data_IF_339164098884
#
_entry.id   IF_339164098884
#
_cell.length_a   1.000
_cell.length_b   1.000
_cell.length_c   1.000
_cell.angle_alpha   90.00
_cell.angle_beta   90.00
_cell.angle_gamma   90.00
#
_symmetry.space_group_name_H-M   'P 1'
#
loop_
_entity.id
_entity.type
_entity.pdbx_description
1 polymer ?
#
# COMPACT_ATOMS: atom_id res chain seq x y z
N UNK A 1 2.36 15.83 -13.50
CA UNK A 1 3.57 16.59 -13.04
C UNK A 1 4.64 16.24 -12.33
N UNK A 2 4.28 15.91 -11.39
CA UNK A 2 5.17 15.19 -10.64
C UNK A 2 6.12 13.72 -11.17
N UNK A 3 5.29 12.57 -11.56
CA UNK A 3 5.81 11.78 -11.83
C UNK A 3 6.83 11.93 -13.66
N UNK A 4 6.38 13.35 -14.32
CA UNK A 4 7.33 13.34 -14.88
C UNK A 4 8.89 13.52 -14.87
N UNK A 5 8.81 14.54 -13.60
CA UNK A 5 9.94 14.78 -13.08
C UNK A 5 10.68 14.39 -12.08
N UNK A 6 10.27 13.15 -11.75
CA UNK A 6 11.11 11.96 -11.20
C UNK A 6 11.77 10.96 -12.03
N UNK A 7 11.28 11.40 -13.20
CA UNK A 7 11.46 10.19 -14.38
C UNK A 7 13.03 10.84 -15.25
N UNK A 8 13.18 12.35 -14.65
CA UNK A 8 14.08 12.98 -15.60
C UNK A 8 15.30 13.19 -14.23
N UNK A 9 15.51 12.44 -13.49
CA UNK A 9 16.42 12.51 -12.10
C UNK A 9 16.63 14.04 -11.72
N UNK A 10 15.68 14.79 -11.64
CA UNK A 10 16.17 16.34 -11.09
C UNK A 10 16.32 16.43 -9.87
N UNK A 11 17.63 16.94 -9.14
CA UNK A 11 17.45 17.41 -7.69
C UNK A 11 15.81 17.36 -7.02
N UNK A 12 15.43 16.81 -6.16
CA UNK A 12 14.23 17.20 -5.56
C UNK A 12 13.91 18.58 -5.16
N UNK A 13 14.83 18.92 -4.85
CA UNK A 13 14.97 20.86 -4.98
C UNK A 13 14.69 21.25 -6.07
N UNK A 14 15.05 20.98 -7.47
CA UNK A 14 14.73 21.96 -8.51
C UNK A 14 13.38 21.07 -8.73
N UNK A 15 12.96 20.11 -8.48
CA UNK A 15 11.48 19.73 -8.83
C UNK A 15 10.44 20.25 -8.00
N UNK A 16 10.77 20.63 -7.11
CA UNK A 16 9.77 21.36 -5.53
C UNK A 16 9.62 22.92 -6.37
N UNK A 17 10.78 23.19 -7.16
CA UNK A 17 10.52 24.81 -7.19
C UNK A 17 9.69 24.62 -8.55
N UNK A 18 10.16 23.98 -9.33
CA UNK A 18 9.08 23.79 -10.57
C UNK A 18 8.17 23.61 -10.33
N UNK A 19 7.18 22.60 -9.86
CA UNK A 19 6.09 22.33 -9.33
C UNK A 19 5.33 23.83 -8.34
N UNK A 20 6.10 24.58 -7.94
CA UNK A 20 5.87 25.38 -6.94
C UNK A 20 5.29 26.82 -8.04
N UNK A 21 6.42 26.94 -9.09
CA UNK A 21 6.24 28.24 -10.13
C UNK A 21 5.39 28.20 -10.72
N UNK A 22 4.44 26.35 -11.55
CA UNK A 22 3.43 25.70 -12.03
C UNK A 22 2.52 25.82 -11.49
N UNK A 23 2.11 25.81 -10.21
CA UNK A 23 1.11 25.62 -9.26
C UNK A 23 -0.51 26.76 -10.39
N UNK A 24 -1.19 25.88 -10.03
CA UNK A 24 -2.42 27.25 -10.87
C UNK A 24 -2.71 28.27 -9.75
N UNK A 25 -2.91 29.21 -10.06
CA UNK A 25 -3.91 30.69 -9.36
C UNK A 25 -5.02 30.08 -8.68
N UNK A 26 -5.42 30.23 -7.41
CA UNK A 26 -6.76 30.11 -6.75
C UNK A 26 -7.77 30.87 -7.14
N UNK A 27 -8.75 31.07 -7.84
CA UNK A 27 -9.52 31.83 -8.42
C UNK A 27 -10.62 32.64 -7.07
N UNK A 28 -10.70 32.39 -6.09
CA UNK A 28 -11.34 32.98 -5.07
C UNK A 28 -9.96 33.86 -4.16
N UNK A 29 -8.90 33.16 -4.12
CA UNK A 29 -7.93 33.15 -2.84
C UNK A 29 -7.04 34.17 -3.53
N UNK A 30 -6.90 34.14 -5.13
CA UNK A 30 -5.79 34.48 -6.01
C UNK A 30 -4.28 34.60 -5.23
N UNK A 31 -3.98 33.34 -4.98
CA UNK A 31 -3.15 32.48 -4.91
C UNK A 31 -3.15 30.92 -5.15
N UNK A 32 -1.92 31.32 -5.96
CA UNK A 32 -1.18 29.68 -6.14
C UNK A 32 -1.34 28.67 -5.04
N UNK A 33 -2.22 28.02 -5.18
CA UNK A 33 -2.63 26.84 -3.74
C UNK A 33 -2.95 25.37 -4.56
N UNK A 34 -1.99 24.60 -4.27
CA UNK A 34 -2.34 23.20 -4.03
C UNK A 34 -1.22 22.99 -2.85
N UNK A 35 -1.87 22.06 -1.93
CA UNK A 35 -1.18 21.24 -1.20
C UNK A 35 -0.47 20.32 -1.97
N UNK A 36 0.46 19.34 -1.33
CA UNK A 36 0.98 18.00 -2.03
C UNK A 36 1.89 17.40 -0.89
N UNK A 37 2.25 16.52 -1.48
CA UNK A 37 3.10 15.48 -0.83
C UNK A 37 3.77 14.13 -1.62
N UNK A 38 4.45 14.20 -2.05
CA UNK A 38 5.83 13.69 -3.10
C UNK A 38 6.14 12.51 -2.71
N UNK A 39 6.26 11.38 -2.86
CA UNK A 39 7.13 10.18 -1.86
C UNK A 39 7.92 9.47 -3.58
N UNK A 40 9.30 9.83 -3.11
CA UNK A 40 9.82 8.89 -4.36
C UNK A 40 10.90 8.20 -3.70
N UNK A 41 10.53 6.86 -4.62
CA UNK A 41 10.69 5.60 -4.22
C UNK A 41 12.20 5.18 -5.39
N UNK A 42 13.47 5.24 -5.08
CA UNK A 42 14.34 5.25 -5.89
C UNK A 42 14.63 3.57 -6.00
N UNK A 43 15.21 2.89 -6.88
CA UNK A 43 15.53 1.55 -7.11
C UNK A 43 16.61 1.18 -6.22
N UNK A 44 17.33 2.18 -5.96
CA UNK A 44 18.49 1.63 -5.26
C UNK A 44 18.43 1.66 -3.68
N UNK A 45 16.72 2.20 -3.26
CA UNK A 45 16.17 1.98 -2.38
C UNK A 45 15.89 3.33 -1.22
N UNK A 46 16.85 4.32 -2.01
CA UNK A 46 16.24 5.74 -1.24
C UNK A 46 15.09 6.19 -1.24
N UNK A 47 14.70 6.64 -0.41
CA UNK A 47 13.13 7.06 -0.57
C UNK A 47 12.87 8.62 0.04
N UNK A 48 12.57 9.55 -0.86
CA UNK A 48 12.55 10.79 -0.71
C UNK A 48 11.02 11.71 -0.75
N UNK A 49 11.16 12.15 0.03
CA UNK A 49 9.38 12.72 0.68
C UNK A 49 9.66 14.27 0.59
N UNK A 50 8.63 14.84 -0.20
CA UNK A 50 8.55 16.20 -0.32
C UNK A 50 7.46 16.73 0.02
N UNK A 51 7.23 17.19 1.09
CA UNK A 51 5.64 17.87 1.61
C UNK A 51 5.88 19.66 1.45
N UNK A 52 4.38 19.74 1.18
CA UNK A 52 4.02 21.15 1.27
C UNK A 52 2.31 21.34 1.69
N UNK A 53 2.59 22.33 2.54
CA UNK A 53 1.24 22.81 3.66
C UNK A 53 0.50 21.43 3.79
N UNK A 54 1.07 20.03 3.08
CA UNK A 54 0.35 19.08 3.72
C UNK A 54 0.54 18.59 5.45
N UNK A 55 0.18 17.90 6.31
CA UNK A 55 0.35 17.08 7.23
C UNK A 55 1.99 16.57 6.80
N UNK A 56 2.64 16.66 8.00
CA UNK A 56 4.11 16.07 7.92
C UNK A 56 3.54 13.90 7.59
N UNK A 57 4.33 13.71 7.22
CA UNK A 57 4.45 11.89 6.78
C UNK A 57 5.05 11.67 8.12
N UNK A 58 4.38 10.43 8.97
CA UNK A 58 4.60 9.87 9.76
C UNK A 58 5.18 8.05 9.52
N UNK A 59 6.61 8.12 9.54
CA UNK A 59 7.56 7.47 9.27
C UNK A 59 7.59 6.58 10.07
N UNK A 60 7.69 5.17 10.48
CA UNK A 60 7.30 4.20 11.24
C UNK A 60 8.14 3.23 11.20
N UNK A 61 9.27 3.10 12.05
CA UNK A 61 10.52 2.29 11.62
C UNK A 61 10.41 1.02 13.19
N UNK A 62 10.59 -0.22 13.23
CA UNK A 62 10.44 -0.55 14.56
C UNK A 62 9.57 -0.22 15.46
N UNK A 63 8.01 -0.05 15.10
CA UNK A 63 7.16 -0.07 16.21
C UNK A 63 7.48 1.89 16.77
N UNK A 64 8.14 2.35 16.58
CA UNK A 64 8.29 3.95 16.60
C UNK A 64 8.34 5.20 15.82
N UNK A 65 7.73 6.19 15.88
CA UNK A 65 8.26 7.23 14.74
C UNK A 65 9.35 7.41 14.51
N UNK A 66 9.77 7.09 13.67
CA UNK A 66 11.44 7.50 12.88
C UNK A 66 12.02 8.58 12.95
N UNK A 67 12.69 9.56 13.93
CA UNK A 67 13.59 10.93 13.72
C UNK A 67 14.41 10.87 12.95
N UNK A 68 13.64 12.08 12.21
CA UNK A 68 14.33 12.21 10.65
C UNK A 68 14.79 14.50 10.80
N UNK A 69 16.25 14.57 9.99
CA UNK A 69 16.38 15.60 10.04
C UNK A 69 16.15 16.06 8.92
N UNK A 70 14.75 17.04 8.51
CA UNK A 70 14.43 17.36 7.33
C UNK A 70 15.09 18.67 6.53
N UNK A 71 15.58 18.69 5.76
CA UNK A 71 16.05 20.20 5.13
C UNK A 71 15.06 21.02 4.90
N UNK A 72 14.34 22.20 5.09
CA UNK A 72 13.53 23.72 4.95
C UNK A 72 13.78 23.96 3.65
N UNK A 73 12.85 24.28 2.43
CA UNK A 73 13.26 25.41 1.41
C UNK A 73 12.25 26.41 2.04
N UNK A 74 12.54 27.50 2.13
CA UNK A 74 11.15 29.02 2.27
C UNK A 74 11.91 29.30 0.74
N UNK A 75 10.35 29.33 0.58
CA UNK A 75 9.92 30.18 -0.93
C UNK A 75 9.56 31.69 -0.28
N UNK A 76 10.40 32.79 -0.99
CA UNK A 76 9.54 34.17 -0.71
C UNK A 76 8.62 34.32 -1.52
N UNK A 77 7.00 34.48 -1.65
CA UNK A 77 6.05 34.75 -2.50
C UNK A 77 5.78 36.21 -2.15
N UNK A 78 5.49 36.93 -2.98
CA UNK A 78 5.92 38.36 -2.92
C UNK A 78 4.19 38.74 -2.52
N UNK A 79 3.02 38.10 -2.35
CA UNK A 79 2.00 37.98 -2.08
C UNK A 79 1.29 36.75 -1.25
N UNK A 80 1.88 36.24 -0.59
CA UNK A 80 1.89 35.14 0.74
C UNK A 80 2.69 34.97 1.77
N UNK A 81 2.47 34.52 3.16
CA UNK A 81 3.04 34.02 4.28
C UNK A 81 4.28 32.92 3.32
N UNK A 82 5.47 33.24 4.02
CA UNK A 82 6.33 32.13 3.96
C UNK A 82 6.23 30.83 4.03
N UNK A 83 6.25 30.48 2.85
CA UNK A 83 5.59 28.98 2.31
C UNK A 83 7.32 27.79 2.59
N UNK A 84 7.13 27.27 3.77
CA UNK A 84 8.23 25.81 4.01
C UNK A 84 7.89 24.70 3.34
N UNK A 85 8.23 24.02 2.08
CA UNK A 85 8.45 23.25 1.94
C UNK A 85 9.63 22.28 2.71
N UNK A 86 9.08 20.92 2.79
CA UNK A 86 10.07 20.21 3.80
C UNK A 86 10.53 18.91 2.62
N UNK A 87 11.93 18.58 2.77
CA UNK A 87 12.51 17.58 1.87
C UNK A 87 12.98 16.56 2.86
N UNK A 88 12.66 15.46 3.19
CA UNK A 88 13.16 14.31 4.41
C UNK A 88 13.85 13.30 3.41
N UNK A 89 14.81 12.65 3.10
CA UNK A 89 15.54 11.55 3.09
C UNK A 89 15.85 10.74 3.94
N UNK A 90 15.29 9.38 3.54
CA UNK A 90 16.06 7.99 4.58
C UNK A 90 16.19 6.99 3.32
N UNK A 91 17.16 6.04 4.06
CA UNK A 91 16.80 4.48 3.64
C UNK A 91 16.14 3.53 4.40
N UNK A 92 15.15 3.06 3.84
CA UNK A 92 14.28 2.17 4.74
C UNK A 92 14.86 0.82 4.52
N UNK A 93 14.15 0.39 5.95
CA UNK A 93 13.72 -0.99 6.36
C UNK A 93 12.48 -1.94 5.90
N UNK A 94 12.81 -3.17 5.98
CA UNK A 94 11.80 -3.90 5.71
C UNK A 94 10.99 -4.32 7.25
N UNK A 95 9.96 -4.01 6.97
CA UNK A 95 8.74 -3.40 7.63
C UNK A 95 8.31 -1.62 7.88
N UNK A 96 9.41 -0.78 8.13
CA UNK A 96 8.86 0.13 7.71
C UNK A 96 7.71 0.63 6.99
N UNK A 97 7.30 1.76 7.66
CA UNK A 97 5.75 2.11 7.18
C UNK A 97 5.44 3.30 7.04
N UNK A 98 5.47 4.04 5.99
CA UNK A 98 5.12 5.78 5.66
C UNK A 98 3.65 6.18 5.84
N UNK A 99 3.30 6.72 6.70
CA UNK A 99 1.48 7.34 6.56
C UNK A 99 1.73 8.81 6.70
N UNK A 100 0.92 9.11 5.26
CA UNK A 100 0.99 10.39 4.60
C UNK A 100 -1.08 10.54 4.48
N UNK A 101 -1.38 11.64 4.25
CA UNK A 101 -2.86 11.81 4.76
C UNK A 101 -2.98 13.58 4.35
N UNK A 102 -4.10 13.90 4.09
CA UNK A 102 -4.64 15.03 4.08
C UNK A 102 -4.44 15.91 5.59
N UNK A 103 -5.04 16.99 5.20
CA UNK A 103 -5.23 17.71 6.60
C UNK A 103 -6.49 17.08 7.34
N UNK A 104 -7.73 16.55 6.57
CA UNK A 104 -9.04 16.04 7.00
C UNK A 104 -8.80 14.76 8.31
N UNK A 105 -7.25 14.20 8.19
CA UNK A 105 -7.02 13.26 9.35
C UNK A 105 -6.61 13.22 10.70
N UNK A 106 -5.91 14.62 10.97
CA UNK A 106 -5.26 15.26 11.53
C UNK A 106 -6.23 16.30 12.59
N UNK A 107 -7.28 17.19 11.26
CA UNK A 107 -8.18 17.86 11.76
C UNK A 107 -9.59 16.87 12.59
N UNK A 108 -9.54 15.74 12.24
CA UNK A 108 -10.82 15.18 12.81
C UNK A 108 -11.21 15.34 13.93
N UNK A 109 -12.81 15.86 14.63
CA UNK A 109 -13.01 16.05 15.52
C UNK A 109 -12.59 17.49 16.05
N UNK A 110 -12.42 18.15 15.31
CA UNK A 110 -11.87 19.71 15.48
C UNK A 110 -13.12 20.21 16.46
N UNK A 111 -13.31 21.11 17.35
CA UNK A 111 -13.87 21.73 17.78
C UNK A 111 -15.38 21.27 18.64
N UNK A 112 -14.65 19.78 18.53
CA UNK A 112 -15.20 18.84 19.58
C UNK A 112 -14.85 18.46 21.07
N UNK A 113 -15.44 18.96 21.95
CA UNK A 113 -15.18 18.42 23.58
C UNK A 113 -13.71 17.56 23.87
N UNK A 114 -13.99 16.50 23.09
CA UNK A 114 -12.82 15.68 22.99
C UNK A 114 -11.67 15.95 22.35
N UNK A 115 -11.82 16.91 21.03
CA UNK A 115 -11.00 17.11 20.05
C UNK A 115 -11.21 18.73 20.25
N UNK A 116 -10.57 19.16 20.98
CA UNK A 116 -10.61 20.38 20.50
C UNK A 116 -9.54 21.23 19.38
N UNK A 117 -8.48 21.09 19.42
CA UNK A 117 -7.36 21.17 18.56
C UNK A 117 -7.58 19.78 17.32
N UNK A 118 -8.56 19.42 16.89
CA UNK A 118 -8.10 17.80 16.44
C UNK A 118 -7.81 16.33 16.56
N UNK A 119 -7.67 15.74 16.14
CA UNK A 119 -7.19 14.18 16.55
C UNK A 119 -5.66 14.54 16.90
N UNK A 120 -4.59 15.36 15.89
CA UNK A 120 -3.25 15.79 15.70
C UNK A 120 -2.33 14.56 15.62
N UNK A 121 -1.45 14.77 14.73
CA UNK A 121 -0.31 13.73 14.36
C UNK A 121 0.05 12.99 15.10
N UNK A 122 0.58 13.47 16.50
CA UNK A 122 0.75 12.68 17.83
C UNK A 122 -0.03 11.34 17.72
N UNK A 123 -1.16 11.41 17.53
CA UNK A 123 -2.35 10.90 18.46
C UNK A 123 -2.70 10.11 17.13
N UNK A 124 -2.29 10.37 15.75
CA UNK A 124 -2.60 9.30 14.45
C UNK A 124 -1.28 8.36 14.89
N UNK A 125 0.04 9.14 14.75
CA UNK A 125 1.22 8.22 15.12
C UNK A 125 0.92 7.12 16.06
N UNK A 126 0.73 7.23 17.40
CA UNK A 126 0.49 6.43 18.42
C UNK A 126 -0.94 5.36 18.32
N UNK A 127 -1.71 5.69 17.54
CA UNK A 127 -3.07 5.16 17.01
C UNK A 127 -2.47 4.04 15.93
N UNK A 128 -1.55 4.54 14.98
CA UNK A 128 -1.33 3.09 14.14
C UNK A 128 -0.19 2.56 14.54
N UNK A 129 0.35 3.06 15.84
CA UNK A 129 1.69 2.25 16.06
C UNK A 129 1.12 0.77 17.13
N UNK A 130 0.34 1.35 17.58
CA UNK A 130 -0.85 0.17 18.29
C UNK A 130 -1.24 -0.56 17.62
N UNK A 131 -1.84 0.27 16.34
CA UNK A 131 -2.26 -1.18 15.45
C UNK A 131 -1.40 -2.22 14.58
N UNK A 132 -0.01 -1.38 14.74
CA UNK A 132 0.70 -2.18 13.98
C UNK A 132 1.69 -3.08 15.39
N UNK A 133 1.19 -3.05 16.48
CA UNK A 133 2.34 -3.98 17.55
C UNK A 133 0.90 -5.11 17.46
N UNK A 134 -0.49 -4.91 17.43
CA UNK A 134 -1.34 -5.72 17.33
C UNK A 134 -1.21 -6.64 16.49
N UNK A 135 -1.60 -6.07 14.97
CA UNK A 135 -0.88 -6.93 13.70
C UNK A 135 -0.11 -7.01 12.95
N UNK A 136 1.12 -6.80 13.26
CA UNK A 136 2.57 -6.78 12.74
C UNK A 136 2.21 -6.98 11.16
N UNK A 137 1.57 -7.26 10.40
CA UNK A 137 1.98 -7.91 9.02
C UNK A 137 0.30 -7.11 8.08
N UNK A 138 -0.47 -6.27 9.40
CA UNK A 138 -1.00 -5.20 8.74
C UNK A 138 -1.15 -4.69 7.50
N UNK A 139 -1.51 -4.71 6.67
CA UNK A 139 -1.36 -4.33 5.13
C UNK A 139 -1.57 -3.20 5.44
N UNK A 140 -1.02 -2.48 3.89
CA UNK A 140 -0.97 -0.95 3.97
C UNK A 140 -2.63 -0.34 3.58
N UNK A 141 -3.62 -1.16 2.89
CA UNK A 141 -5.28 -0.91 2.83
C UNK A 141 -5.66 -0.68 4.31
N UNK A 142 -5.37 -2.14 5.02
CA UNK A 142 -6.29 -2.49 5.96
C UNK A 142 -5.93 -1.01 6.87
N UNK A 143 -4.85 -0.68 7.15
CA UNK A 143 -3.98 0.18 8.37
C UNK A 143 -4.65 1.72 7.93
N UNK A 144 -4.62 2.10 6.52
CA UNK A 144 -4.82 3.36 6.25
C UNK A 144 -6.15 3.33 6.53
N UNK A 145 -7.12 2.48 6.02
CA UNK A 145 -8.82 2.43 6.50
C UNK A 145 -8.96 2.13 7.76
N UNK A 146 -8.39 1.79 8.91
CA UNK A 146 -8.18 1.71 10.53
C UNK A 146 -8.23 3.17 10.49
N UNK A 147 -7.06 4.20 10.11
CA UNK A 147 -6.67 5.18 10.36
C UNK A 147 -8.08 6.43 10.10
N UNK A 148 -8.32 6.29 8.88
CA UNK A 148 -9.60 6.75 8.32
C UNK A 148 -11.06 6.58 8.52
N UNK A 149 -11.21 5.35 9.36
CA UNK A 149 -12.50 5.02 10.13
C UNK A 149 -12.06 5.33 11.64
N UNK A 150 -11.31 5.83 11.59
CA UNK A 150 -10.63 6.74 12.94
C UNK A 150 -11.19 7.83 13.10
N UNK A 151 -10.84 8.56 11.70
CA UNK A 151 -11.34 10.08 11.80
C UNK A 151 -12.48 10.03 11.65
N UNK A 152 -12.78 9.42 10.46
CA UNK A 152 -14.77 9.34 10.59
C UNK A 152 -15.38 9.39 11.72
N UNK A 153 -14.97 8.54 12.46
CA UNK A 153 -15.53 8.52 13.96
C UNK A 153 -15.61 9.85 14.93
N UNK A 154 -14.42 10.40 14.82
CA UNK A 154 -14.15 11.51 15.51
C UNK A 154 -15.62 12.55 15.16
N UNK A 155 -15.24 12.38 13.64
CA UNK A 155 -16.06 13.60 12.96
C UNK A 155 -17.67 13.20 13.47
N UNK A 156 -17.93 12.13 14.04
CA UNK A 156 -19.40 11.95 14.48
C UNK A 156 -20.07 10.92 13.06
N UNK A 157 -19.21 9.90 12.81
CA UNK A 157 -19.82 9.50 11.33
C UNK A 157 -20.10 10.33 10.23
N UNK A 158 -19.88 11.60 10.14
CA UNK A 158 -20.17 12.51 9.04
C UNK A 158 -18.44 13.26 8.63
N UNK A 159 -18.51 12.67 7.29
CA UNK A 159 -17.05 13.49 7.35
C UNK A 159 -17.38 15.21 6.87
N UNK A 160 -16.47 15.66 7.64
CA UNK A 160 -16.58 17.47 7.63
C UNK A 160 -15.47 18.11 6.81
N UNK A 161 -14.92 17.27 6.47
CA UNK A 161 -13.81 17.70 5.44
C UNK A 161 -13.37 16.28 4.08
N UNK A 162 -12.88 17.15 3.06
CA UNK A 162 -12.23 15.62 2.62
C UNK A 162 -11.15 15.05 3.11
N UNK A 163 -11.50 13.33 3.24
CA UNK A 163 -10.71 13.17 4.27
C UNK A 163 -9.86 11.68 3.57
N UNK A 164 -8.55 12.18 3.11
CA UNK A 164 -7.48 11.03 2.48
C UNK A 164 -6.17 10.42 3.26
N UNK A 165 -5.84 9.01 3.47
CA UNK A 165 -5.15 8.29 3.97
C UNK A 165 -3.88 7.46 2.63
N UNK A 166 -2.90 7.52 2.91
CA UNK A 166 -2.13 6.40 2.06
C UNK A 166 -0.86 5.84 2.96
N UNK A 167 -0.72 4.67 2.41
CA UNK A 167 0.42 4.00 3.26
C UNK A 167 1.27 3.05 2.22
N UNK A 168 2.36 3.94 2.39
CA UNK A 168 3.65 3.06 1.25
C UNK A 168 4.22 1.60 2.74
N UNK A 169 3.88 0.63 2.57
CA UNK A 169 4.78 -0.69 3.41
C UNK A 169 5.68 -1.07 2.56
N UNK A 170 6.87 -0.94 3.45
CA UNK A 170 8.26 -1.87 2.84
C UNK A 170 8.12 -2.66 3.48
N UNK A 171 7.77 -3.74 2.82
CA UNK A 171 7.95 -5.10 3.10
C UNK A 171 8.40 -6.01 1.94
N UNK A 172 9.05 -7.77 2.10
CA UNK A 172 8.87 -8.70 1.32
C UNK A 172 7.94 -9.01 0.26
N UNK A 173 8.27 -8.81 -1.02
CA UNK A 173 6.87 -9.23 -2.21
C UNK A 173 6.03 -10.22 -1.76
N UNK A 174 4.98 -10.31 -1.58
CA UNK A 174 4.53 -11.67 -1.78
C UNK A 174 3.94 -12.74 -2.97
N UNK A 175 4.64 -13.50 -3.00
CA UNK A 175 4.49 -13.47 -4.72
C UNK A 175 3.83 -14.64 -4.46
N UNK A 176 2.54 -14.88 -5.52
CA UNK A 176 1.84 -16.09 -5.92
C UNK A 176 1.88 -16.74 -7.26
N UNK A 177 2.08 -18.31 -7.07
CA UNK A 177 2.15 -18.39 -8.52
C UNK A 177 0.85 -19.37 -8.78
N UNK A 178 -0.05 -19.35 -9.71
CA UNK A 178 -0.72 -20.36 -9.85
C UNK A 178 -0.48 -21.14 -11.27
N UNK A 179 -1.22 -22.09 -11.33
CA UNK A 179 -0.68 -23.18 -11.98
C UNK A 179 -2.31 -23.58 -12.94
N UNK A 180 -2.39 -23.61 -13.83
CA UNK A 180 -3.83 -23.83 -14.98
C UNK A 180 -3.77 -24.58 -16.27
N UNK A 181 -4.17 -25.76 -16.91
CA UNK A 181 -3.99 -25.97 -17.80
C UNK A 181 -3.20 -27.15 -17.82
N UNK A 182 -2.79 -28.37 -18.76
CA UNK A 182 -2.20 -29.28 -19.49
C UNK A 182 -0.71 -28.08 -19.87
N UNK A 183 0.26 -28.91 -19.81
CA UNK A 183 1.63 -28.48 -21.29
C UNK A 183 1.04 -29.05 -22.29
N UNK A 184 0.96 -28.01 -23.92
CA UNK A 184 0.86 -29.43 -24.66
C UNK A 184 1.17 -30.44 -25.00
N UNK A 185 2.46 -30.38 -24.82
CA UNK A 185 3.90 -31.80 -24.75
C UNK A 185 4.22 -32.30 -23.68
N UNK A 186 4.06 -33.68 -23.19
CA UNK A 186 3.71 -34.40 -22.33
C UNK A 186 4.94 -34.03 -21.65
N UNK A 187 5.90 -34.45 -22.54
CA UNK A 187 7.67 -34.33 -21.89
C UNK A 187 7.84 -33.29 -21.07
N UNK A 188 7.16 -31.70 -21.23
CA UNK A 188 7.24 -30.81 -20.50
C UNK A 188 6.44 -31.15 -19.04
N UNK A 189 5.21 -32.08 -18.89
CA UNK A 189 4.94 -32.22 -17.47
C UNK A 189 6.00 -32.34 -15.98
N UNK A 190 7.43 -32.82 -16.21
CA UNK A 190 7.91 -32.82 -15.26
C UNK A 190 8.52 -31.20 -15.34
N UNK A 191 8.54 -30.42 -16.06
CA UNK A 191 8.84 -29.40 -15.99
C UNK A 191 8.26 -28.86 -15.63
N UNK A 192 6.93 -28.38 -15.87
CA UNK A 192 5.59 -27.51 -14.80
C UNK A 192 5.72 -27.93 -13.45
N UNK A 193 5.67 -29.28 -12.98
CA UNK A 193 5.34 -29.80 -11.48
C UNK A 193 6.91 -29.17 -10.98
N UNK A 194 8.15 -29.60 -11.57
CA UNK A 194 9.35 -28.79 -10.99
C UNK A 194 9.40 -27.33 -10.47
N UNK A 195 8.83 -26.47 -11.75
CA UNK A 195 8.61 -24.99 -11.38
C UNK A 195 7.45 -24.94 -10.60
N UNK A 196 6.33 -25.52 -10.20
CA UNK A 196 5.49 -25.17 -9.00
C UNK A 196 6.14 -25.83 -7.58
N UNK A 197 6.69 -26.74 -7.78
CA UNK A 197 7.83 -27.16 -6.36
C UNK A 197 8.64 -26.20 -6.28
N UNK A 198 9.19 -25.68 -7.46
CA UNK A 198 10.68 -24.75 -6.53
C UNK A 198 10.46 -23.51 -6.25
N UNK A 199 9.24 -23.06 -6.77
CA UNK A 199 8.07 -21.62 -6.62
C UNK A 199 8.51 -21.59 -5.09
N UNK A 200 8.88 -20.45 -4.55
CA UNK A 200 8.74 -20.39 -3.02
C UNK A 200 7.77 -19.64 -2.29
N UNK A 201 6.66 -18.62 -3.23
CA UNK A 201 5.62 -17.83 -2.45
C UNK A 201 4.71 -19.13 -2.39
N UNK A 202 3.30 -18.80 -2.24
CA UNK A 202 2.55 -19.00 -2.50
C UNK A 202 1.89 -19.68 -3.58
N UNK A 203 0.88 -20.52 -3.67
CA UNK A 203 1.34 -22.07 -5.12
C UNK A 203 -0.47 -21.95 -5.08
N UNK A 204 -1.38 -21.86 -6.19
CA UNK A 204 -2.35 -22.23 -6.52
C UNK A 204 -2.70 -23.19 -8.13
N UNK A 205 -3.05 -23.98 -7.49
CA UNK A 205 -3.49 -25.62 -8.64
C UNK A 205 -4.86 -25.28 -8.64
N UNK A 206 -4.99 -24.69 -10.46
CA UNK A 206 -6.52 -24.79 -10.75
C UNK A 206 -6.87 -26.05 -12.14
N UNK A 207 -7.46 -26.71 -11.72
CA UNK A 207 -8.38 -27.73 -12.80
C UNK A 207 -7.58 -29.00 -12.60
N UNK A 208 -8.68 -29.85 -12.24
CA UNK A 208 -8.39 -31.82 -12.19
C UNK A 208 -7.18 -31.84 -12.78
N UNK A 209 -6.86 -32.02 -14.12
CA UNK A 209 -5.95 -32.44 -15.30
C UNK A 209 -4.54 -31.68 -14.57
N UNK A 210 -4.45 -30.42 -14.07
CA UNK A 210 -3.10 -29.80 -14.10
C UNK A 210 -2.96 -30.62 -12.62
N UNK A 211 -3.82 -30.79 -11.91
CA UNK A 211 -3.42 -31.53 -10.31
C UNK A 211 -3.24 -32.93 -10.47
N UNK A 212 -3.67 -33.82 -11.28
CA UNK A 212 -3.18 -35.43 -11.45
C UNK A 212 -1.74 -35.27 -12.07
N UNK A 213 -1.56 -34.04 -13.37
CA UNK A 213 0.05 -34.27 -13.65
C UNK A 213 1.26 -33.71 -12.68
N UNK A 214 0.77 -32.93 -11.65
CA UNK A 214 1.47 -32.12 -10.86
C UNK A 214 1.89 -33.27 -9.39
N UNK A 215 0.36 -34.20 -9.21
CA UNK A 215 0.54 -34.89 -8.30
C UNK A 215 1.35 -36.44 -8.38
N UNK A 216 0.91 -36.89 -10.08
CA UNK A 216 2.12 -37.75 -10.73
C UNK A 216 3.36 -37.44 -10.63
N UNK A 217 4.03 -36.37 -11.22
CA UNK A 217 5.51 -35.58 -11.49
C UNK A 217 6.21 -35.75 -10.01
N UNK A 218 5.15 -35.08 -8.98
CA UNK A 218 5.98 -35.16 -7.65
C UNK A 218 5.71 -36.26 -6.71
N UNK A 219 4.96 -37.71 -7.25
CA UNK A 219 4.72 -38.15 -5.75
C UNK A 219 3.77 -37.91 -5.19
N UNK A 220 2.88 -37.10 -5.16
CA UNK A 220 2.33 -36.32 -4.30
C UNK A 220 0.23 -36.98 -4.30
N UNK A 221 -0.25 -37.49 -3.04
CA UNK A 221 -1.27 -37.65 -3.05
C UNK A 221 -2.41 -36.38 -2.88
N UNK A 222 -3.21 -36.48 -3.71
CA UNK A 222 -4.43 -35.16 -3.58
C UNK A 222 -5.21 -36.38 -2.71
N UNK A 223 -6.15 -35.46 -1.95
CA UNK A 223 -7.63 -35.14 -1.09
C UNK A 223 -8.42 -34.75 -1.24
N UNK A 224 -9.51 -35.04 -1.92
CA UNK A 224 -10.64 -34.46 -2.56
C UNK A 224 -11.43 -33.98 -0.74
N UNK A 225 -11.63 -32.89 -0.74
CA UNK A 225 -12.82 -31.98 0.30
C UNK A 225 -14.20 -32.28 -0.18
N UNK A 226 -14.39 -32.51 0.53
CA UNK A 226 -16.14 -32.63 0.64
C UNK A 226 -16.75 -31.15 1.69
N UNK A 227 -16.59 -30.07 1.89
CA UNK A 227 -16.94 -29.24 1.97
C UNK A 227 -17.24 -27.99 0.82
N UNK A 228 -18.57 -27.27 0.81
CA UNK A 228 -18.58 -26.65 0.33
C UNK A 228 -18.32 -24.59 0.76
N UNK A 229 -17.22 -24.30 0.51
CA UNK A 229 -17.14 -23.11 0.79
C UNK A 229 -18.03 -22.33 0.40
N UNK A 230 -18.15 -22.13 -0.93
CA UNK A 230 -18.70 -21.74 -1.76
C UNK A 230 -20.17 -22.35 -2.66
N UNK A 231 -21.01 -22.21 -2.73
CA UNK A 231 -22.14 -22.80 -3.24
C UNK A 231 -21.82 -22.78 -4.56
N UNK A 232 -21.48 -22.02 -5.48
CA UNK A 232 -21.42 -21.77 -7.01
C UNK A 232 -19.97 -22.84 -7.65
N UNK A 233 -19.47 -22.92 -5.95
CA UNK A 233 -17.96 -23.42 -6.80
C UNK A 233 -18.33 -25.14 -6.02
N UNK A 234 -17.75 -26.36 -6.83
CA UNK A 234 -16.77 -27.64 -5.97
C UNK A 234 -15.71 -27.61 -4.60
N UNK A 235 -15.70 -28.26 -3.91
CA UNK A 235 -14.93 -28.64 -2.81
C UNK A 235 -13.50 -28.49 -3.08
N UNK A 236 -13.08 -27.75 -2.75
CA UNK A 236 -11.49 -27.61 -2.83
C UNK A 236 -10.37 -29.14 -2.61
N UNK A 237 -9.36 -29.09 -3.40
CA UNK A 237 -8.44 -30.26 -2.71
C UNK A 237 -7.72 -29.83 -1.89
N UNK A 238 -6.73 -30.96 -1.62
CA UNK A 238 -5.50 -30.43 -1.14
C UNK A 238 -4.62 -31.87 -1.43
N UNK A 239 -3.05 -30.48 -1.91
CA UNK A 239 -2.32 -31.35 -2.34
C UNK A 239 -0.79 -31.18 -1.14
N UNK A 240 0.08 -31.95 -0.96
CA UNK A 240 1.27 -31.33 0.33
C UNK A 240 1.94 -30.23 -0.70
N UNK A 241 2.08 -29.24 -0.02
CA UNK A 241 3.04 -28.19 -0.09
C UNK A 241 2.45 -27.23 -1.38
N UNK A 242 1.31 -26.66 -1.57
CA UNK A 242 0.01 -26.65 -2.27
C UNK A 242 -1.05 -25.84 -1.29
N UNK A 243 -0.93 -24.37 -1.47
CA UNK A 243 -1.84 -23.50 -0.32
C UNK A 243 -3.30 -23.55 -1.27
N UNK A 244 -3.63 -23.64 -2.17
CA UNK A 244 -4.69 -24.40 -3.07
C UNK A 244 -4.85 -24.60 -4.04
N UNK A 245 -5.76 -25.97 -4.08
CA UNK A 245 -6.24 -26.77 -5.35
C UNK A 245 -8.09 -26.40 -5.36
N UNK A 246 -7.98 -26.26 -6.37
CA UNK A 246 -9.39 -25.89 -6.48
C UNK A 246 -9.65 -26.59 -8.24
N UNK A 247 -10.75 -25.76 -8.75
CA UNK A 247 -11.08 -25.79 -10.51
C UNK A 247 -10.79 -25.23 -11.04
N UNK A 248 -10.70 -25.44 -12.38
CA UNK A 248 -9.86 -24.63 -14.08
C UNK A 248 -11.03 -23.13 -13.81
N UNK A 249 -11.46 -23.70 -14.86
CA UNK A 249 -12.45 -22.29 -15.65
C UNK A 249 -13.52 -21.72 -14.70
N UNK A 250 -14.19 -22.61 -13.86
CA UNK A 250 -15.03 -22.18 -12.88
C UNK A 250 -14.63 -21.38 -11.66
N UNK A 251 -13.43 -21.64 -11.53
CA UNK A 251 -12.68 -20.26 -10.26
C UNK A 251 -12.37 -19.30 -10.83
N UNK A 252 -11.77 -19.20 -11.77
CA UNK A 252 -11.51 -18.43 -13.03
C UNK A 252 -12.55 -17.54 -13.15
N UNK A 253 -13.13 -17.75 -14.11
CA UNK A 253 -14.88 -17.01 -14.30
C UNK A 253 -15.40 -16.84 -13.43
N UNK A 254 -15.53 -17.17 -11.82
CA UNK A 254 -15.79 -16.10 -10.81
C UNK A 254 -15.10 -15.28 -10.13
N UNK A 255 -13.63 -15.37 -9.91
CA UNK A 255 -12.74 -14.36 -9.74
C UNK A 255 -12.85 -12.91 -11.07
N UNK A 256 -13.03 -13.03 -12.24
CA UNK A 256 -13.08 -12.35 -13.12
C UNK A 256 -14.55 -11.32 -12.70
N UNK A 257 -15.71 -11.97 -12.22
CA UNK A 257 -16.51 -11.19 -12.26
C UNK A 257 -16.53 -10.52 -10.57
N UNK A 258 -15.64 -10.50 -10.10
CA UNK A 258 -15.53 -9.92 -8.70
C UNK A 258 -14.20 -8.42 -9.41
#
# INVERSE_FOLDING_TARGET
>A
MALKFTKEHKEPEKTAEIIMKTLPECSERKMNYSTFTIIDIEFEGKTTILEYDNPECIIIRDRKVLETEPKILTFNNKNSSNKNLRITSFYPKKGDRIIFSSDGIPQSGLGTPMFPFGWGNENVSRFAIDVIKQYPQISARQLSGRILNMAYRHDGFQSKDDTSCGIVYYREPRTLSYCTGPPFEYENDPTMAKTVKEFTGKKIIMGATTGDIIARELNLQITNGFKFDDPELPPISVIDGIDLYTEGILTLNKVEKY
#
